data_IF_650914330557
#
_entry.id   IF_650914330557
#
_cell.length_a   1.000
_cell.length_b   1.000
_cell.length_c   1.000
_cell.angle_alpha   90.00
_cell.angle_beta   90.00
_cell.angle_gamma   90.00
#
_symmetry.space_group_name_H-M   'P 1'
#
loop_
_entity.id
_entity.type
_entity.pdbx_description
1 polymer ?
2 non-polymer ?
3 non-polymer ?
4 non-polymer ?
5 water ?
#
# COMPACT_ATOMS: atom_id res chain seq x y z
N UNK A 3 -21.26 -9.05 5.26
CA UNK A 3 -20.67 -10.38 5.22
C UNK A 3 -19.15 -10.36 5.01
N UNK A 4 -18.62 -9.59 4.03
CA UNK A 4 -17.16 -9.53 3.86
C UNK A 4 -16.46 -8.90 5.04
N UNK A 5 -16.89 -7.69 5.42
CA UNK A 5 -16.28 -7.01 6.55
C UNK A 5 -16.50 -7.78 7.85
N UNK A 6 -17.69 -8.37 8.01
CA UNK A 6 -17.99 -9.12 9.22
C UNK A 6 -17.11 -10.37 9.33
N UNK A 7 -16.84 -11.03 8.20
CA UNK A 7 -15.97 -12.19 8.23
C UNK A 7 -14.51 -11.80 8.41
N UNK A 8 -14.10 -10.64 7.86
CA UNK A 8 -12.71 -10.22 7.98
C UNK A 8 -12.37 -9.86 9.43
N UNK A 9 -13.31 -9.25 10.15
CA UNK A 9 -13.08 -8.93 11.55
C UNK A 9 -13.25 -10.15 12.46
N UNK A 10 -14.01 -11.16 12.02
CA UNK A 10 -14.13 -12.38 12.81
C UNK A 10 -12.84 -13.19 12.76
N UNK A 11 -12.19 -13.22 11.60
CA UNK A 11 -10.90 -13.92 11.49
C UNK A 11 -9.82 -13.17 12.25
N UNK A 12 -9.96 -11.84 12.37
CA UNK A 12 -9.00 -11.07 13.15
C UNK A 12 -8.97 -11.52 14.61
N UNK A 13 -10.15 -11.78 15.19
CA UNK A 13 -10.20 -12.29 16.55
C UNK A 13 -9.58 -13.67 16.65
N UNK A 14 -9.73 -14.49 15.59
CA UNK A 14 -9.10 -15.81 15.60
C UNK A 14 -7.59 -15.70 15.45
N UNK A 15 -7.12 -14.76 14.61
CA UNK A 15 -5.68 -14.58 14.44
C UNK A 15 -5.06 -13.99 15.70
N UNK A 16 -5.72 -12.98 16.29
CA UNK A 16 -5.18 -12.36 17.50
C UNK A 16 -5.14 -13.35 18.65
N UNK A 17 -6.18 -14.17 18.80
CA UNK A 17 -6.22 -15.11 19.91
C UNK A 17 -5.11 -16.15 19.80
N UNK A 18 -4.79 -16.59 18.59
CA UNK A 18 -3.71 -17.56 18.42
C UNK A 18 -2.35 -16.94 18.75
N UNK A 19 -2.08 -15.74 18.22
CA UNK A 19 -0.79 -15.11 18.44
C UNK A 19 -0.55 -14.82 19.91
N UNK A 20 -1.60 -14.39 20.62
CA UNK A 20 -1.44 -14.07 22.04
C UNK A 20 -1.34 -15.33 22.89
N UNK A 21 -2.12 -16.36 22.57
CA UNK A 21 -2.00 -17.62 23.29
C UNK A 21 -0.67 -18.30 23.02
N UNK A 22 -0.13 -18.16 21.80
CA UNK A 22 1.18 -18.72 21.50
C UNK A 22 2.25 -18.07 22.36
N UNK A 23 2.16 -16.76 22.58
CA UNK A 23 3.10 -16.07 23.46
C UNK A 23 2.94 -16.52 24.91
N UNK A 24 1.71 -16.81 25.34
CA UNK A 24 1.47 -17.24 26.71
C UNK A 24 1.92 -18.67 26.93
N UNK A 25 1.68 -19.55 25.96
CA UNK A 25 1.95 -20.97 26.13
C UNK A 25 3.34 -21.38 25.66
N UNK A 26 3.83 -20.80 24.57
CA UNK A 26 5.09 -21.22 23.97
C UNK A 26 6.22 -20.22 24.17
N UNK A 27 5.92 -18.98 24.55
CA UNK A 27 6.96 -17.96 24.72
C UNK A 27 7.05 -17.44 26.15
N UNK A 28 6.29 -18.02 27.08
CA UNK A 28 6.42 -17.72 28.51
C UNK A 28 6.18 -16.25 28.81
N UNK A 29 5.14 -15.68 28.19
CA UNK A 29 4.83 -14.26 28.35
C UNK A 29 3.82 -14.08 29.48
N UNK A 30 4.09 -13.10 30.34
CA UNK A 30 3.20 -12.81 31.46
C UNK A 30 1.92 -12.14 30.95
N UNK A 31 0.83 -12.25 31.70
CA UNK A 31 -0.43 -11.62 31.26
C UNK A 31 -0.34 -10.11 31.08
N UNK A 32 0.51 -9.43 31.85
CA UNK A 32 0.62 -7.98 31.73
C UNK A 32 1.12 -7.58 30.34
N UNK A 33 2.04 -8.36 29.77
CA UNK A 33 2.55 -8.05 28.44
C UNK A 33 1.61 -8.57 27.34
N UNK A 34 0.82 -9.61 27.63
CA UNK A 34 -0.15 -10.09 26.65
C UNK A 34 -1.24 -9.05 26.41
N UNK A 35 -1.77 -8.47 27.50
CA UNK A 35 -2.74 -7.39 27.34
C UNK A 35 -2.11 -6.16 26.73
N UNK A 36 -0.82 -5.93 26.99
CA UNK A 36 -0.11 -4.82 26.37
C UNK A 36 0.00 -5.02 24.86
N UNK A 37 0.30 -6.24 24.42
CA UNK A 37 0.41 -6.51 22.99
C UNK A 37 -0.95 -6.60 22.32
N UNK A 38 -2.00 -6.96 23.07
CA UNK A 38 -3.35 -6.93 22.50
C UNK A 38 -3.78 -5.49 22.21
N UNK A 39 -3.52 -4.58 23.14
CA UNK A 39 -3.87 -3.17 22.92
C UNK A 39 -3.04 -2.58 21.78
N UNK A 40 -1.76 -2.94 21.70
CA UNK A 40 -0.91 -2.44 20.62
C UNK A 40 -1.35 -2.99 19.28
N UNK A 41 -1.75 -4.26 19.23
CA UNK A 41 -2.19 -4.85 17.97
C UNK A 41 -3.46 -4.19 17.46
N UNK A 42 -4.41 -3.91 18.35
CA UNK A 42 -5.64 -3.24 17.93
C UNK A 42 -5.39 -1.78 17.54
N UNK A 43 -4.40 -1.14 18.16
CA UNK A 43 -4.12 0.25 17.84
C UNK A 43 -3.50 0.40 16.46
N UNK A 44 -2.58 -0.49 16.10
CA UNK A 44 -1.86 -0.38 14.83
C UNK A 44 -2.56 -1.04 13.67
N UNK A 45 -3.32 -2.11 13.90
CA UNK A 45 -3.93 -2.87 12.83
C UNK A 45 -5.38 -2.52 12.57
N UNK A 46 -6.12 -2.08 13.59
CA UNK A 46 -7.52 -1.72 13.45
C UNK A 46 -7.68 -0.20 13.34
N UNK A 47 -8.71 0.21 12.62
CA UNK A 47 -9.03 1.62 12.42
C UNK A 47 -9.04 2.05 10.97
N UNK A 48 -8.22 1.40 10.15
CA UNK A 48 -8.16 1.73 8.73
C UNK A 48 -9.37 1.23 7.98
N UNK A 49 -9.38 1.52 6.68
CA UNK A 49 -10.47 1.12 5.80
C UNK A 49 -10.33 -0.33 5.32
N UNK A 50 -9.18 -0.97 5.57
CA UNK A 50 -8.95 -2.37 5.21
C UNK A 50 -9.07 -2.58 3.71
N UNK A 51 -8.58 -1.61 2.93
CA UNK A 51 -8.70 -1.70 1.48
C UNK A 51 -7.80 -2.79 0.91
N UNK A 52 -6.65 -3.02 1.52
CA UNK A 52 -5.75 -4.07 1.05
C UNK A 52 -6.24 -5.45 1.46
N UNK A 53 -6.72 -5.59 2.70
CA UNK A 53 -7.14 -6.90 3.17
C UNK A 53 -8.41 -7.38 2.52
N UNK A 54 -9.40 -6.49 2.33
CA UNK A 54 -10.65 -6.89 1.72
C UNK A 54 -10.50 -7.20 0.23
N UNK A 55 -9.46 -6.66 -0.42
CA UNK A 55 -9.24 -6.97 -1.83
C UNK A 55 -8.90 -8.44 -2.02
N UNK A 56 -8.14 -9.02 -1.08
CA UNK A 56 -7.82 -10.45 -1.16
C UNK A 56 -9.09 -11.29 -1.09
N UNK A 57 -10.08 -10.84 -0.31
CA UNK A 57 -11.33 -11.59 -0.21
C UNK A 57 -12.13 -11.49 -1.49
N UNK A 58 -12.18 -10.30 -2.09
CA UNK A 58 -12.97 -10.11 -3.31
C UNK A 58 -12.38 -10.88 -4.49
N UNK A 59 -11.06 -11.05 -4.53
CA UNK A 59 -10.45 -11.81 -5.62
C UNK A 59 -10.69 -13.30 -5.41
N UNK A 60 -10.67 -13.76 -4.15
CA UNK A 60 -10.84 -15.17 -3.88
C UNK A 60 -12.27 -15.64 -4.12
N UNK A 61 -13.25 -14.82 -3.74
CA UNK A 61 -14.64 -15.22 -3.91
C UNK A 61 -15.07 -15.27 -5.37
N UNK A 62 -14.37 -14.54 -6.25
CA UNK A 62 -14.70 -14.58 -7.67
C UNK A 62 -14.12 -15.82 -8.34
N UNK A 63 -12.96 -16.31 -7.89
CA UNK A 63 -12.33 -17.45 -8.53
C UNK A 63 -12.93 -18.78 -8.10
N UNK A 64 -13.63 -18.83 -6.97
CA UNK A 64 -14.26 -20.06 -6.54
C UNK A 64 -15.66 -20.25 -7.12
N UNK A 65 -16.38 -19.15 -7.36
CA UNK A 65 -17.69 -19.22 -8.00
C UNK A 65 -17.61 -19.17 -9.52
N UNK A 66 -16.50 -18.70 -10.08
CA UNK A 66 -16.31 -18.54 -11.52
C UNK A 66 -15.03 -19.24 -11.95
N UNK A 67 -14.88 -20.50 -11.57
CA UNK A 67 -13.70 -21.27 -11.90
C UNK A 67 -13.88 -21.99 -13.25
N UNK A 77 -19.04 -28.68 -0.84
CA UNK A 77 -18.47 -27.35 -0.94
C UNK A 77 -17.52 -27.00 0.19
N UNK A 78 -16.79 -28.00 0.67
CA UNK A 78 -15.83 -27.78 1.75
C UNK A 78 -14.64 -26.95 1.31
N UNK A 79 -14.33 -26.93 0.01
CA UNK A 79 -13.21 -26.13 -0.47
C UNK A 79 -13.53 -24.64 -0.41
N UNK A 80 -14.80 -24.27 -0.47
CA UNK A 80 -15.17 -22.86 -0.42
C UNK A 80 -14.82 -22.23 0.92
N UNK A 81 -15.17 -22.90 2.02
CA UNK A 81 -14.91 -22.35 3.34
C UNK A 81 -13.42 -22.23 3.62
N UNK A 82 -12.61 -23.11 3.03
CA UNK A 82 -11.17 -23.06 3.25
C UNK A 82 -10.51 -21.93 2.46
N UNK A 83 -10.90 -21.77 1.19
CA UNK A 83 -10.31 -20.71 0.37
C UNK A 83 -10.69 -19.33 0.91
N UNK A 84 -11.94 -19.17 1.34
CA UNK A 84 -12.36 -17.90 1.90
C UNK A 84 -11.63 -17.59 3.21
N UNK A 85 -11.42 -18.61 4.05
CA UNK A 85 -10.69 -18.39 5.29
C UNK A 85 -9.21 -18.13 5.03
N UNK A 86 -8.64 -18.78 4.02
CA UNK A 86 -7.25 -18.52 3.66
C UNK A 86 -7.07 -17.10 3.14
N UNK A 87 -8.06 -16.56 2.45
CA UNK A 87 -7.97 -15.19 1.95
C UNK A 87 -8.05 -14.18 3.08
N UNK A 88 -8.81 -14.49 4.14
CA UNK A 88 -8.90 -13.59 5.28
C UNK A 88 -7.60 -13.53 6.05
N UNK A 89 -6.90 -14.66 6.15
CA UNK A 89 -5.59 -14.67 6.80
C UNK A 89 -4.58 -13.89 5.97
N UNK A 90 -4.57 -14.11 4.65
CA UNK A 90 -3.71 -13.33 3.77
C UNK A 90 -4.08 -11.85 3.79
N UNK A 91 -5.37 -11.55 3.95
CA UNK A 91 -5.78 -10.16 4.04
C UNK A 91 -5.22 -9.45 5.26
N UNK A 92 -5.14 -10.16 6.38
CA UNK A 92 -4.56 -9.58 7.59
C UNK A 92 -3.03 -9.60 7.56
N UNK A 93 -2.42 -10.48 6.77
CA UNK A 93 -0.97 -10.41 6.60
C UNK A 93 -0.56 -9.08 5.99
N UNK A 94 -1.34 -8.57 5.03
CA UNK A 94 -1.04 -7.29 4.42
C UNK A 94 -1.38 -6.14 5.37
N UNK A 95 -2.49 -6.26 6.09
CA UNK A 95 -2.85 -5.23 7.06
C UNK A 95 -1.82 -5.13 8.18
N UNK A 96 -1.37 -6.28 8.70
CA UNK A 96 -0.28 -6.28 9.66
C UNK A 96 0.99 -5.73 9.06
N UNK A 97 1.25 -6.04 7.79
CA UNK A 97 2.42 -5.48 7.11
C UNK A 97 2.30 -3.98 6.95
N UNK A 98 1.10 -3.49 6.60
CA UNK A 98 0.89 -2.05 6.51
C UNK A 98 1.10 -1.38 7.86
N UNK A 99 0.60 -1.99 8.94
CA UNK A 99 0.84 -1.46 10.27
C UNK A 99 2.32 -1.42 10.59
N UNK A 100 3.07 -2.42 10.12
CA UNK A 100 4.51 -2.44 10.32
C UNK A 100 5.17 -1.25 9.63
N UNK A 101 4.75 -0.94 8.41
CA UNK A 101 5.32 0.20 7.68
C UNK A 101 4.97 1.51 8.36
N UNK A 102 3.74 1.64 8.87
CA UNK A 102 3.32 2.88 9.51
C UNK A 102 4.09 3.13 10.80
N UNK A 103 4.36 2.07 11.56
CA UNK A 103 5.13 2.22 12.80
C UNK A 103 6.54 2.69 12.50
N UNK A 104 7.14 2.14 11.44
CA UNK A 104 8.48 2.60 11.03
C UNK A 104 8.47 4.06 10.61
N UNK A 105 7.36 4.53 10.04
CA UNK A 105 7.27 5.93 9.65
C UNK A 105 7.19 6.86 10.84
N UNK A 106 6.53 6.42 11.92
CA UNK A 106 6.44 7.26 13.12
C UNK A 106 7.80 7.41 13.79
N UNK A 107 8.68 6.42 13.64
CA UNK A 107 10.02 6.53 14.22
C UNK A 107 10.87 7.52 13.42
N UNK A 108 10.65 7.60 12.11
CA UNK A 108 11.38 8.56 11.29
C UNK A 108 11.05 10.00 11.64
N UNK A 109 9.91 10.25 12.30
CA UNK A 109 9.51 11.59 12.65
C UNK A 109 8.61 11.59 13.89
N UNK A 124 18.00 6.61 27.60
CA UNK A 124 17.17 5.40 27.65
C UNK A 124 15.70 5.69 27.38
N UNK A 125 15.39 6.21 26.20
CA UNK A 125 14.02 6.54 25.84
C UNK A 125 13.26 5.25 25.57
N UNK A 126 12.27 4.95 26.42
CA UNK A 126 11.55 3.69 26.31
C UNK A 126 10.46 3.73 25.24
N UNK A 127 9.95 4.92 24.91
CA UNK A 127 8.89 4.99 23.90
C UNK A 127 9.42 4.72 22.50
N UNK A 128 10.70 4.98 22.26
CA UNK A 128 11.30 4.65 20.96
C UNK A 128 11.69 3.18 20.93
N UNK A 129 12.13 2.63 22.05
CA UNK A 129 12.43 1.21 22.12
C UNK A 129 11.17 0.37 21.91
N UNK A 130 10.05 0.82 22.45
CA UNK A 130 8.79 0.10 22.25
C UNK A 130 8.30 0.25 20.82
N UNK A 131 8.49 1.43 20.22
CA UNK A 131 8.07 1.63 18.83
C UNK A 131 8.85 0.73 17.89
N UNK A 132 10.17 0.65 18.08
CA UNK A 132 10.99 -0.25 17.26
C UNK A 132 10.59 -1.70 17.49
N UNK A 133 10.34 -2.07 18.75
CA UNK A 133 9.93 -3.43 19.06
C UNK A 133 8.56 -3.74 18.47
N UNK A 134 7.65 -2.76 18.48
CA UNK A 134 6.34 -2.96 17.86
C UNK A 134 6.48 -3.23 16.36
N UNK A 135 7.38 -2.51 15.69
CA UNK A 135 7.58 -2.72 14.27
C UNK A 135 8.14 -4.10 13.95
N UNK A 136 8.99 -4.64 14.83
CA UNK A 136 9.52 -5.98 14.59
C UNK A 136 8.46 -7.04 14.86
N UNK A 137 7.62 -6.84 15.87
CA UNK A 137 6.60 -7.83 16.19
C UNK A 137 5.51 -7.88 15.12
N UNK A 138 5.10 -6.71 14.63
CA UNK A 138 4.07 -6.68 13.59
C UNK A 138 4.51 -7.39 12.33
N UNK A 139 5.78 -7.23 11.95
CA UNK A 139 6.30 -7.91 10.77
C UNK A 139 6.41 -9.41 11.01
N UNK A 140 6.94 -9.82 12.17
CA UNK A 140 7.07 -11.23 12.47
C UNK A 140 5.70 -11.90 12.62
N UNK A 141 4.68 -11.15 13.03
CA UNK A 141 3.34 -11.72 13.18
C UNK A 141 2.77 -12.16 11.83
N UNK A 142 3.18 -11.50 10.74
CA UNK A 142 2.74 -11.95 9.43
C UNK A 142 3.29 -13.34 9.10
N UNK A 143 4.50 -13.64 9.55
CA UNK A 143 5.06 -14.96 9.33
C UNK A 143 4.43 -16.00 10.25
N UNK A 144 4.16 -15.62 11.50
CA UNK A 144 3.61 -16.58 12.47
C UNK A 144 2.19 -16.99 12.08
N UNK A 145 1.37 -16.03 11.65
CA UNK A 145 0.01 -16.36 11.24
C UNK A 145 -0.02 -17.11 9.91
N UNK A 146 1.04 -17.02 9.11
CA UNK A 146 1.10 -17.77 7.86
C UNK A 146 1.63 -19.18 8.10
N UNK A 147 2.66 -19.32 8.95
CA UNK A 147 3.22 -20.62 9.27
C UNK A 147 2.25 -21.51 10.05
N UNK A 148 1.17 -20.94 10.60
CA UNK A 148 0.20 -21.70 11.37
C UNK A 148 -1.03 -22.06 10.56
N UNK A 149 -1.76 -21.05 10.06
CA UNK A 149 -2.98 -21.31 9.32
C UNK A 149 -2.72 -21.94 7.95
N UNK A 150 -1.50 -21.82 7.43
CA UNK A 150 -1.13 -22.41 6.14
C UNK A 150 -0.06 -23.47 6.32
N UNK A 151 -0.01 -24.13 7.48
CA UNK A 151 1.04 -25.11 7.74
C UNK A 151 0.93 -26.32 6.81
N UNK A 152 -0.28 -26.74 6.46
CA UNK A 152 -0.48 -27.88 5.60
C UNK A 152 -0.84 -27.49 4.17
N UNK A 153 -0.83 -26.21 3.84
CA UNK A 153 -1.13 -25.78 2.48
C UNK A 153 0.08 -26.03 1.58
N UNK A 154 -0.15 -26.49 0.34
CA UNK A 154 0.97 -26.69 -0.58
C UNK A 154 1.62 -25.40 -1.06
N UNK A 155 1.03 -24.24 -0.77
CA UNK A 155 1.55 -22.96 -1.23
C UNK A 155 2.22 -22.16 -0.11
N UNK A 156 2.51 -22.79 1.03
CA UNK A 156 3.12 -22.05 2.13
C UNK A 156 4.50 -21.53 1.75
N UNK A 157 5.29 -22.34 1.05
CA UNK A 157 6.62 -21.89 0.66
C UNK A 157 6.55 -20.81 -0.42
N UNK A 158 5.64 -20.97 -1.39
CA UNK A 158 5.53 -19.97 -2.45
C UNK A 158 4.93 -18.67 -1.93
N UNK A 159 4.04 -18.74 -0.93
CA UNK A 159 3.43 -17.53 -0.40
C UNK A 159 4.45 -16.71 0.39
N UNK A 160 5.27 -17.36 1.20
CA UNK A 160 6.27 -16.63 1.99
C UNK A 160 7.32 -16.00 1.11
N UNK A 161 7.71 -16.67 0.03
CA UNK A 161 8.73 -16.12 -0.86
C UNK A 161 8.22 -14.89 -1.61
N UNK A 162 6.99 -14.96 -2.13
CA UNK A 162 6.42 -13.80 -2.80
C UNK A 162 6.12 -12.67 -1.82
N UNK A 163 5.72 -13.02 -0.59
CA UNK A 163 5.47 -11.98 0.41
C UNK A 163 6.76 -11.29 0.83
N UNK A 164 7.83 -12.06 1.04
CA UNK A 164 9.11 -11.46 1.41
C UNK A 164 9.71 -10.64 0.29
N UNK A 165 9.52 -11.07 -0.97
CA UNK A 165 10.07 -10.33 -2.09
C UNK A 165 9.34 -9.01 -2.28
N UNK A 166 8.03 -9.00 -2.06
CA UNK A 166 7.27 -7.75 -2.13
C UNK A 166 7.66 -6.83 -0.98
N UNK A 167 7.87 -7.39 0.21
CA UNK A 167 8.33 -6.59 1.34
C UNK A 167 9.72 -6.01 1.06
N UNK A 168 10.60 -6.81 0.47
CA UNK A 168 11.90 -6.30 0.07
C UNK A 168 11.77 -5.23 -1.01
N UNK A 169 10.80 -5.40 -1.92
CA UNK A 169 10.54 -4.39 -2.93
C UNK A 169 10.12 -3.07 -2.30
N UNK A 170 9.27 -3.14 -1.26
CA UNK A 170 8.82 -1.91 -0.60
C UNK A 170 9.97 -1.19 0.08
N UNK A 171 10.89 -1.94 0.70
CA UNK A 171 12.03 -1.32 1.35
C UNK A 171 12.94 -0.63 0.34
N UNK A 172 13.09 -1.22 -0.85
CA UNK A 172 13.88 -0.58 -1.89
C UNK A 172 13.18 0.68 -2.39
N UNK A 173 11.86 0.64 -2.52
CA UNK A 173 11.13 1.83 -2.91
C UNK A 173 11.23 2.95 -1.91
N UNK A 174 11.30 2.62 -0.62
CA UNK A 174 11.50 3.65 0.40
C UNK A 174 12.89 4.27 0.29
N UNK A 175 13.89 3.50 -0.17
CA UNK A 175 15.20 4.08 -0.41
C UNK A 175 15.16 5.07 -1.57
N UNK A 176 14.38 4.75 -2.62
CA UNK A 176 14.23 5.67 -3.73
C UNK A 176 13.53 6.96 -3.31
N UNK A 177 12.54 6.84 -2.41
CA UNK A 177 11.76 8.00 -1.99
C UNK A 177 12.56 8.88 -1.04
N UNK A 178 13.21 8.28 -0.04
CA UNK A 178 13.97 9.05 0.93
C UNK A 178 15.15 9.76 0.27
N UNK A 179 15.87 9.06 -0.62
CA UNK A 179 17.01 9.61 -1.30
C UNK A 179 16.66 10.22 -2.65
N UNK A 180 15.41 10.68 -2.83
CA UNK A 180 15.02 11.27 -4.10
C UNK A 180 15.64 12.64 -4.32
N UNK A 181 16.08 13.31 -3.24
CA UNK A 181 16.70 14.62 -3.36
C UNK A 181 18.15 14.62 -2.85
N UNK A 182 18.73 13.45 -2.60
CA UNK A 182 20.10 13.34 -2.15
C UNK A 182 20.83 12.26 -2.93
N UNK A 183 22.05 12.56 -3.36
CA UNK A 183 22.91 11.58 -4.03
C UNK A 183 24.34 12.08 -4.09
N UNK A 199 17.81 18.17 -8.09
CA UNK A 199 16.54 17.87 -8.74
C UNK A 199 16.75 17.07 -10.01
N UNK A 200 17.88 16.35 -10.07
CA UNK A 200 18.17 15.54 -11.25
C UNK A 200 17.21 14.36 -11.36
N UNK A 201 16.92 13.69 -10.24
CA UNK A 201 16.02 12.55 -10.22
C UNK A 201 14.55 12.96 -10.20
N UNK A 202 14.24 14.25 -10.32
CA UNK A 202 12.87 14.74 -10.36
C UNK A 202 12.34 14.63 -11.80
N UNK A 203 12.17 13.39 -12.24
CA UNK A 203 11.65 13.08 -13.56
C UNK A 203 10.39 12.22 -13.42
N UNK A 204 9.66 12.10 -14.53
CA UNK A 204 8.44 11.31 -14.51
C UNK A 204 8.75 9.82 -14.47
N UNK A 205 9.86 9.39 -15.06
CA UNK A 205 10.22 7.98 -15.03
C UNK A 205 10.66 7.55 -13.63
N UNK A 206 11.44 8.41 -12.95
CA UNK A 206 11.85 8.09 -11.58
C UNK A 206 10.67 8.17 -10.63
N UNK A 207 9.73 9.10 -10.86
CA UNK A 207 8.52 9.14 -10.05
C UNK A 207 7.74 7.85 -10.17
N UNK A 208 7.64 7.30 -11.37
CA UNK A 208 6.98 6.01 -11.56
C UNK A 208 7.73 4.90 -10.84
N UNK A 209 9.07 4.98 -10.81
CA UNK A 209 9.85 3.96 -10.12
C UNK A 209 9.60 4.00 -8.62
N UNK A 210 9.45 5.20 -8.06
CA UNK A 210 9.16 5.32 -6.63
C UNK A 210 7.78 4.74 -6.33
N UNK A 211 6.76 5.17 -7.07
CA UNK A 211 5.40 4.69 -6.83
C UNK A 211 5.32 3.19 -7.03
N UNK A 212 6.04 2.66 -8.03
CA UNK A 212 6.00 1.24 -8.32
C UNK A 212 6.52 0.41 -7.15
N UNK A 213 7.72 0.73 -6.66
CA UNK A 213 8.35 -0.10 -5.64
C UNK A 213 7.87 0.25 -4.23
N UNK A 214 7.68 1.54 -3.95
CA UNK A 214 7.30 1.96 -2.60
C UNK A 214 5.84 1.64 -2.27
N UNK A 215 4.95 1.74 -3.25
CA UNK A 215 3.52 1.63 -2.95
C UNK A 215 2.82 0.57 -3.79
N UNK A 216 3.02 0.61 -5.11
CA UNK A 216 2.18 -0.17 -6.02
C UNK A 216 2.34 -1.68 -5.81
N UNK A 217 3.54 -2.13 -5.43
CA UNK A 217 3.78 -3.57 -5.35
C UNK A 217 3.03 -4.21 -4.19
N UNK A 218 3.05 -3.57 -3.02
CA UNK A 218 2.44 -4.18 -1.83
C UNK A 218 0.99 -3.74 -1.63
N UNK A 219 0.57 -2.64 -2.24
CA UNK A 219 -0.79 -2.15 -2.07
C UNK A 219 -1.75 -2.72 -3.10
N UNK A 220 -1.33 -2.83 -4.36
CA UNK A 220 -2.19 -3.27 -5.45
C UNK A 220 -1.83 -4.64 -6.00
N UNK A 221 -0.54 -4.93 -6.18
CA UNK A 221 -0.16 -6.21 -6.76
C UNK A 221 -0.23 -7.34 -5.73
N UNK A 222 0.21 -7.08 -4.51
CA UNK A 222 0.24 -8.13 -3.49
C UNK A 222 -1.15 -8.67 -3.15
N UNK A 223 -2.19 -7.85 -2.93
CA UNK A 223 -3.51 -8.43 -2.67
C UNK A 223 -4.05 -9.24 -3.83
N UNK A 224 -3.74 -8.87 -5.07
CA UNK A 224 -4.20 -9.63 -6.22
C UNK A 224 -3.51 -10.98 -6.30
N UNK A 225 -2.20 -11.02 -6.06
CA UNK A 225 -1.47 -12.28 -6.10
C UNK A 225 -1.93 -13.21 -4.98
N UNK A 226 -2.13 -12.66 -3.78
CA UNK A 226 -2.56 -13.48 -2.66
C UNK A 226 -3.96 -14.06 -2.89
N UNK A 227 -4.83 -13.34 -3.60
CA UNK A 227 -6.12 -13.89 -3.97
C UNK A 227 -6.01 -15.03 -4.95
N UNK A 228 -4.98 -15.01 -5.80
CA UNK A 228 -4.76 -16.09 -6.74
C UNK A 228 -4.14 -17.32 -6.08
N UNK A 229 -3.30 -17.12 -5.06
CA UNK A 229 -2.62 -18.23 -4.42
C UNK A 229 -3.59 -19.05 -3.58
N UNK A 230 -4.45 -18.38 -2.81
CA UNK A 230 -5.42 -19.09 -1.99
C UNK A 230 -6.48 -19.77 -2.85
N UNK A 231 -6.69 -19.31 -4.06
CA UNK A 231 -7.63 -19.94 -4.99
C UNK A 231 -6.95 -20.95 -5.91
N UNK A 232 -5.63 -21.13 -5.77
CA UNK A 232 -4.88 -22.13 -6.53
C UNK A 232 -4.97 -21.90 -8.04
N UNK A 233 -5.22 -20.66 -8.45
CA UNK A 233 -5.33 -20.29 -9.86
C UNK A 233 -4.30 -19.23 -10.22
N UNK A 234 -3.09 -19.37 -9.68
CA UNK A 234 -2.06 -18.37 -9.96
C UNK A 234 -1.53 -18.46 -11.39
N UNK A 235 -1.10 -19.62 -11.89
CA UNK A 235 -0.58 -19.67 -13.27
C UNK A 235 -1.65 -19.57 -14.36
N UNK A 236 -2.90 -19.32 -13.99
CA UNK A 236 -3.99 -19.22 -14.96
C UNK A 236 -4.27 -17.78 -15.38
N UNK A 237 -3.41 -16.84 -15.01
CA UNK A 237 -3.60 -15.43 -15.34
C UNK A 237 -2.34 -14.90 -16.00
N UNK A 238 -2.50 -13.81 -16.76
CA UNK A 238 -1.39 -13.13 -17.39
C UNK A 238 -0.77 -12.18 -16.36
N UNK A 239 0.36 -12.59 -15.79
CA UNK A 239 0.99 -11.77 -14.76
C UNK A 239 1.53 -10.47 -15.32
N UNK A 240 1.89 -10.44 -16.60
CA UNK A 240 2.36 -9.20 -17.20
C UNK A 240 1.28 -8.13 -17.22
N UNK A 241 0.07 -8.50 -17.65
CA UNK A 241 -1.04 -7.56 -17.64
C UNK A 241 -1.48 -7.26 -16.21
N UNK A 242 -1.39 -8.25 -15.32
CA UNK A 242 -1.74 -8.02 -13.93
C UNK A 242 -0.77 -7.06 -13.26
N UNK A 243 0.52 -7.26 -13.49
CA UNK A 243 1.52 -6.33 -12.94
C UNK A 243 1.37 -4.95 -13.55
N UNK A 244 1.12 -4.88 -14.86
CA UNK A 244 0.97 -3.58 -15.51
C UNK A 244 -0.24 -2.83 -14.99
N UNK A 245 -1.32 -3.54 -14.64
CA UNK A 245 -2.48 -2.90 -14.06
C UNK A 245 -2.21 -2.40 -12.65
N UNK A 246 -1.43 -3.16 -11.87
CA UNK A 246 -1.14 -2.76 -10.50
C UNK A 246 -0.30 -1.50 -10.46
N UNK A 247 0.65 -1.35 -11.38
CA UNK A 247 1.49 -0.16 -11.39
C UNK A 247 0.72 1.05 -11.87
N UNK A 248 -0.24 0.86 -12.80
CA UNK A 248 -1.03 1.99 -13.28
C UNK A 248 -2.02 2.46 -12.22
N UNK A 249 -2.64 1.53 -11.50
CA UNK A 249 -3.57 1.91 -10.45
C UNK A 249 -2.86 2.57 -9.28
N UNK A 250 -1.67 2.07 -8.94
CA UNK A 250 -0.88 2.73 -7.91
C UNK A 250 -0.40 4.10 -8.35
N UNK A 251 -0.04 4.23 -9.62
CA UNK A 251 0.33 5.55 -10.15
C UNK A 251 -0.87 6.49 -10.12
N UNK A 252 -2.04 6.02 -10.54
CA UNK A 252 -3.25 6.82 -10.46
C UNK A 252 -3.57 7.19 -9.02
N UNK A 253 -3.27 6.31 -8.07
CA UNK A 253 -3.58 6.57 -6.67
C UNK A 253 -2.59 7.57 -6.05
N UNK A 254 -1.32 7.50 -6.44
CA UNK A 254 -0.33 8.39 -5.85
C UNK A 254 -0.43 9.81 -6.40
N UNK A 255 -0.76 9.95 -7.70
CA UNK A 255 -0.92 11.28 -8.28
C UNK A 255 -2.06 12.03 -7.59
N UNK A 256 -3.16 11.34 -7.33
CA UNK A 256 -4.27 11.98 -6.60
C UNK A 256 -3.86 12.33 -5.18
N UNK A 257 -3.05 11.48 -4.54
CA UNK A 257 -2.61 11.77 -3.19
C UNK A 257 -1.63 12.95 -3.15
N UNK A 258 -0.82 13.12 -4.19
CA UNK A 258 0.12 14.23 -4.22
C UNK A 258 -0.60 15.56 -4.38
N UNK A 259 -1.68 15.59 -5.16
CA UNK A 259 -2.42 16.82 -5.35
C UNK A 259 -3.21 17.18 -4.10
N UNK A 260 -3.82 16.18 -3.46
CA UNK A 260 -4.56 16.44 -2.23
C UNK A 260 -3.65 16.84 -1.08
N UNK A 261 -2.39 16.38 -1.10
CA UNK A 261 -1.45 16.77 -0.07
C UNK A 261 -1.12 18.26 -0.14
N UNK A 262 -1.22 18.86 -1.33
CA UNK A 262 -0.85 20.26 -1.52
C UNK A 262 -2.04 21.21 -1.48
N UNK A 263 -3.22 20.79 -1.96
CA UNK A 263 -4.36 21.68 -2.10
C UNK A 263 -5.49 21.40 -1.13
N UNK A 264 -5.74 20.13 -0.80
CA UNK A 264 -6.83 19.81 0.11
C UNK A 264 -6.50 20.30 1.51
N UNK A 265 -7.40 21.03 2.17
CA UNK A 265 -7.10 21.54 3.51
C UNK A 265 -6.93 20.42 4.51
N UNK A 266 -6.31 20.70 5.67
CA UNK A 266 -6.04 19.62 6.63
C UNK A 266 -7.29 18.93 7.16
N UNK A 267 -8.33 19.68 7.48
CA UNK A 267 -9.54 19.08 8.03
C UNK A 267 -10.29 18.24 7.02
N UNK A 268 -10.12 18.52 5.73
CA UNK A 268 -10.78 17.75 4.68
C UNK A 268 -9.91 16.60 4.16
N UNK A 269 -8.60 16.65 4.39
CA UNK A 269 -7.70 15.58 3.98
C UNK A 269 -7.49 14.54 5.06
N UNK A 270 -7.59 14.93 6.34
CA UNK A 270 -7.32 14.04 7.45
C UNK A 270 -5.93 14.16 8.02
N UNK A 271 -5.04 14.90 7.35
CA UNK A 271 -3.69 15.10 7.83
C UNK A 271 -3.21 16.47 7.35
N UNK A 272 -1.99 16.82 7.72
CA UNK A 272 -1.37 18.07 7.29
C UNK A 272 -0.40 17.75 6.15
N UNK A 273 -0.63 18.37 5.00
CA UNK A 273 0.24 18.14 3.85
C UNK A 273 1.62 18.72 4.09
N UNK A 274 2.66 17.92 3.79
CA UNK A 274 4.03 18.35 4.04
C UNK A 274 4.99 17.94 2.93
N UNK A 275 4.49 17.69 1.72
CA UNK A 275 5.37 17.28 0.62
C UNK A 275 6.31 18.41 0.21
N UNK A 276 5.83 19.65 0.26
CA UNK A 276 6.68 20.78 -0.13
C UNK A 276 7.77 21.00 0.90
N UNK A 277 7.42 20.94 2.19
CA UNK A 277 8.41 21.12 3.24
C UNK A 277 9.44 19.99 3.23
N UNK A 278 9.01 18.77 2.96
CA UNK A 278 9.89 17.62 2.95
C UNK A 278 10.63 17.43 1.63
N UNK A 279 10.40 18.31 0.65
CA UNK A 279 11.06 18.23 -0.65
C UNK A 279 10.84 16.87 -1.31
N UNK A 280 9.58 16.42 -1.31
CA UNK A 280 9.24 15.13 -1.86
C UNK A 280 9.20 15.19 -3.39
N UNK A 281 9.49 14.04 -4.01
CA UNK A 281 9.44 13.90 -5.47
C UNK A 281 7.99 13.60 -5.87
N UNK A 282 7.14 14.60 -5.69
CA UNK A 282 5.71 14.46 -5.97
C UNK A 282 5.43 14.62 -7.46
N UNK A 283 4.22 14.26 -7.86
CA UNK A 283 3.82 14.43 -9.25
C UNK A 283 3.74 15.90 -9.63
N UNK A 284 3.39 16.77 -8.69
CA UNK A 284 3.35 18.20 -8.97
C UNK A 284 4.73 18.78 -9.21
N UNK A 285 5.74 18.26 -8.51
CA UNK A 285 7.10 18.78 -8.66
C UNK A 285 7.68 18.41 -10.02
N UNK A 286 7.57 17.12 -10.40
CA UNK A 286 8.15 16.67 -11.65
C UNK A 286 7.39 17.20 -12.86
N UNK A 287 6.12 17.56 -12.70
CA UNK A 287 5.37 18.15 -13.80
C UNK A 287 5.63 19.65 -13.92
N UNK A 288 5.82 20.33 -12.79
CA UNK A 288 6.13 21.77 -12.84
C UNK A 288 7.49 22.02 -13.48
N UNK A 289 8.50 21.22 -13.13
CA UNK A 289 9.83 21.43 -13.67
C UNK A 289 9.91 21.23 -15.17
N UNK A 290 8.92 20.56 -15.77
CA UNK A 290 8.93 20.33 -17.21
C UNK A 290 8.32 21.47 -18.00
N UNK A 291 7.37 22.21 -17.42
CA UNK A 291 6.66 23.27 -18.14
C UNK A 291 6.89 24.65 -17.50
N UNK A 292 7.98 24.83 -16.77
CA UNK A 292 8.29 26.10 -16.14
C UNK A 292 9.45 26.78 -16.87
N UNK A 293 9.50 28.10 -16.74
CA UNK A 293 10.58 28.88 -17.32
C UNK A 293 11.82 28.79 -16.44
N UNK A 294 12.91 29.40 -16.89
CA UNK A 294 14.16 29.33 -16.14
C UNK A 294 14.04 30.08 -14.81
N UNK A 295 13.30 31.18 -14.78
CA UNK A 295 13.10 31.90 -13.53
C UNK A 295 12.15 31.16 -12.60
N UNK A 296 11.09 30.56 -13.17
CA UNK A 296 10.16 29.80 -12.35
C UNK A 296 10.82 28.57 -11.74
N UNK A 297 11.77 27.95 -12.45
CA UNK A 297 12.54 26.87 -11.86
C UNK A 297 13.48 27.39 -10.79
N UNK A 298 14.10 28.55 -11.04
CA UNK A 298 14.98 29.15 -10.05
C UNK A 298 14.20 29.56 -8.80
N UNK A 299 13.00 30.12 -9.00
CA UNK A 299 12.15 30.45 -7.86
C UNK A 299 11.65 29.19 -7.16
N UNK A 300 11.47 28.10 -7.91
CA UNK A 300 11.04 26.85 -7.31
C UNK A 300 12.14 26.26 -6.43
N UNK A 301 13.38 26.22 -6.94
CA UNK A 301 14.49 25.67 -6.18
C UNK A 301 14.81 26.50 -4.95
N UNK A 302 14.56 27.80 -5.01
CA UNK A 302 14.83 28.68 -3.88
C UNK A 302 13.74 28.63 -2.82
N UNK A 303 12.63 27.94 -3.08
CA UNK A 303 11.54 27.84 -2.12
C UNK A 303 11.13 26.40 -1.78
N UNK A 304 11.57 25.41 -2.55
CA UNK A 304 11.17 24.03 -2.30
C UNK A 304 12.02 23.43 -1.19
N UNK A 305 11.40 22.59 -0.36
CA UNK A 305 12.11 21.96 0.72
C UNK A 305 12.35 22.85 1.92
N UNK A 306 11.42 23.75 2.22
CA UNK A 306 11.55 24.67 3.35
C UNK A 306 10.26 24.65 4.17
N UNK A 307 10.42 24.88 5.47
CA UNK A 307 9.31 24.94 6.39
C UNK A 307 8.67 26.30 6.53
N UNK A 308 9.18 27.31 5.83
CA UNK A 308 8.61 28.65 5.91
C UNK A 308 7.22 28.66 5.29
N UNK A 309 6.26 29.27 5.99
CA UNK A 309 4.88 29.30 5.51
C UNK A 309 4.76 30.09 4.21
N UNK A 310 5.62 31.09 4.02
CA UNK A 310 5.57 31.90 2.80
C UNK A 310 6.25 31.20 1.62
N UNK A 311 7.32 30.44 1.88
CA UNK A 311 7.96 29.71 0.80
C UNK A 311 7.08 28.56 0.33
N UNK A 312 6.35 27.92 1.23
CA UNK A 312 5.41 26.88 0.84
C UNK A 312 4.26 27.49 0.04
N UNK A 313 3.80 28.67 0.43
CA UNK A 313 2.77 29.35 -0.33
C UNK A 313 3.30 29.81 -1.70
N UNK A 314 4.60 30.10 -1.79
CA UNK A 314 5.18 30.44 -3.08
C UNK A 314 5.18 29.25 -4.01
N UNK A 315 5.45 28.05 -3.48
CA UNK A 315 5.42 26.85 -4.31
C UNK A 315 4.00 26.54 -4.76
N UNK A 316 3.02 26.73 -3.87
CA UNK A 316 1.63 26.54 -4.26
C UNK A 316 1.22 27.55 -5.34
N UNK A 317 1.73 28.78 -5.23
CA UNK A 317 1.43 29.79 -6.25
C UNK A 317 2.01 29.40 -7.59
N UNK A 318 3.22 28.83 -7.61
CA UNK A 318 3.82 28.37 -8.86
C UNK A 318 3.02 27.21 -9.44
N UNK A 319 2.50 26.32 -8.59
CA UNK A 319 1.68 25.23 -9.07
C UNK A 319 0.35 25.75 -9.63
N UNK A 320 -0.21 26.79 -9.01
CA UNK A 320 -1.46 27.35 -9.49
C UNK A 320 -1.28 28.06 -10.82
N UNK A 321 -0.24 28.89 -10.94
CA UNK A 321 -0.02 29.65 -12.16
C UNK A 321 0.38 28.77 -13.34
N UNK A 322 0.88 27.57 -13.09
CA UNK A 322 1.27 26.65 -14.15
C UNK A 322 0.12 25.78 -14.63
N UNK A 323 -1.07 25.94 -14.05
CA UNK A 323 -2.26 25.16 -14.42
C UNK A 323 -1.99 23.66 -14.28
N UNK A 324 -1.39 23.28 -13.15
CA UNK A 324 -1.10 21.87 -12.90
C UNK A 324 -2.36 21.08 -12.56
N UNK A 325 -3.31 21.72 -11.87
CA UNK A 325 -4.58 21.05 -11.57
C UNK A 325 -5.41 20.80 -12.83
N UNK A 326 -5.11 21.50 -13.91
CA UNK A 326 -5.74 21.21 -15.19
C UNK A 326 -5.08 20.03 -15.87
N UNK A 327 -3.75 19.96 -15.77
CA UNK A 327 -3.03 18.80 -16.31
C UNK A 327 -3.29 17.56 -15.47
N UNK A 328 -3.63 17.73 -14.19
CA UNK A 328 -3.93 16.60 -13.34
C UNK A 328 -5.18 15.87 -13.82
N UNK A 329 -6.17 16.61 -14.32
CA UNK A 329 -7.39 15.98 -14.82
C UNK A 329 -7.10 15.19 -16.09
N UNK A 330 -6.28 15.76 -16.98
CA UNK A 330 -5.98 15.07 -18.24
C UNK A 330 -5.07 13.86 -18.02
N UNK A 331 -4.12 13.98 -17.07
CA UNK A 331 -3.22 12.87 -16.82
C UNK A 331 -3.96 11.68 -16.21
N UNK A 332 -4.87 11.93 -15.27
CA UNK A 332 -5.62 10.84 -14.66
C UNK A 332 -6.61 10.21 -15.65
N UNK A 333 -7.13 11.00 -16.59
CA UNK A 333 -8.04 10.46 -17.58
C UNK A 333 -7.32 9.50 -18.52
N UNK A 334 -6.08 9.83 -18.90
CA UNK A 334 -5.31 8.95 -19.77
C UNK A 334 -4.94 7.66 -19.06
N UNK A 335 -4.61 7.75 -17.76
CA UNK A 335 -4.31 6.55 -16.99
C UNK A 335 -5.54 5.68 -16.84
N UNK A 336 -6.71 6.30 -16.63
CA UNK A 336 -7.94 5.54 -16.51
C UNK A 336 -8.27 4.77 -17.78
N UNK A 337 -7.93 5.35 -18.94
CA UNK A 337 -8.16 4.65 -20.20
C UNK A 337 -7.26 3.43 -20.33
N UNK A 338 -6.00 3.55 -19.89
CA UNK A 338 -5.09 2.42 -19.92
C UNK A 338 -5.54 1.30 -19.00
N UNK A 339 -6.18 1.65 -17.88
CA UNK A 339 -6.70 0.63 -16.96
C UNK A 339 -7.88 -0.09 -17.58
N UNK A 340 -8.82 0.67 -18.16
CA UNK A 340 -10.02 0.07 -18.75
C UNK A 340 -9.69 -0.82 -19.94
N UNK A 341 -8.55 -0.60 -20.60
CA UNK A 341 -8.17 -1.41 -21.75
C UNK A 341 -7.44 -2.69 -21.33
N UNK A 342 -6.56 -2.61 -20.32
CA UNK A 342 -5.82 -3.79 -19.90
C UNK A 342 -6.70 -4.79 -19.15
N UNK A 343 -7.80 -4.32 -18.54
CA UNK A 343 -8.73 -5.25 -17.91
C UNK A 343 -9.39 -6.14 -18.94
N UNK A 344 -9.70 -5.59 -20.12
CA UNK A 344 -10.30 -6.39 -21.18
C UNK A 344 -9.32 -7.43 -21.71
N UNK A 345 -8.05 -7.06 -21.85
CA UNK A 345 -7.03 -8.04 -22.24
C UNK A 345 -6.89 -9.12 -21.18
N UNK A 346 -6.96 -8.73 -19.91
CA UNK A 346 -6.95 -9.70 -18.83
C UNK A 346 -8.24 -10.50 -18.77
N UNK A 347 -9.34 -9.95 -19.30
CA UNK A 347 -10.61 -10.66 -19.31
C UNK A 347 -10.62 -11.78 -20.34
N UNK A 348 -9.81 -11.66 -21.39
CA UNK A 348 -9.76 -12.69 -22.43
C UNK A 348 -9.20 -14.01 -21.91
N UNK A 349 -8.47 -13.98 -20.79
CA UNK A 349 -7.95 -15.19 -20.19
C UNK A 349 -8.33 -15.36 -18.72
N UNK A 350 -8.87 -14.32 -18.08
CA UNK A 350 -9.30 -14.40 -16.68
C UNK A 350 -10.60 -13.63 -16.54
N UNK A 351 -11.73 -14.28 -16.83
CA UNK A 351 -13.02 -13.55 -16.78
C UNK A 351 -13.39 -13.10 -15.38
N UNK A 352 -13.38 -14.01 -14.41
CA UNK A 352 -13.75 -13.67 -13.04
C UNK A 352 -12.67 -12.89 -12.32
N UNK A 353 -11.40 -13.21 -12.60
CA UNK A 353 -10.30 -12.49 -11.97
C UNK A 353 -10.28 -11.02 -12.37
N UNK A 354 -10.75 -10.71 -13.58
CA UNK A 354 -10.84 -9.32 -14.01
C UNK A 354 -12.02 -8.60 -13.38
N UNK A 355 -13.04 -9.33 -12.94
CA UNK A 355 -14.17 -8.69 -12.27
C UNK A 355 -13.76 -8.10 -10.93
N UNK A 356 -12.86 -8.77 -10.21
CA UNK A 356 -12.38 -8.22 -8.95
C UNK A 356 -11.41 -7.06 -9.17
N UNK A 357 -10.72 -7.05 -10.31
CA UNK A 357 -9.82 -5.94 -10.62
C UNK A 357 -10.62 -4.69 -10.94
N UNK A 358 -11.75 -4.84 -11.63
CA UNK A 358 -12.62 -3.69 -11.86
C UNK A 358 -13.16 -3.13 -10.55
N UNK A 359 -13.57 -4.02 -9.64
CA UNK A 359 -13.97 -3.58 -8.31
C UNK A 359 -12.80 -2.93 -7.58
N UNK A 360 -11.59 -3.48 -7.74
CA UNK A 360 -10.41 -2.85 -7.17
C UNK A 360 -10.15 -1.49 -7.82
N UNK A 361 -10.31 -1.39 -9.14
CA UNK A 361 -10.16 -0.10 -9.81
C UNK A 361 -11.33 0.83 -9.49
N UNK A 362 -12.50 0.28 -9.22
CA UNK A 362 -13.66 1.11 -8.93
C UNK A 362 -13.48 1.90 -7.64
N UNK A 363 -12.91 1.27 -6.62
CA UNK A 363 -12.65 1.96 -5.37
C UNK A 363 -11.45 2.91 -5.46
N UNK A 364 -10.57 2.70 -6.44
CA UNK A 364 -9.48 3.64 -6.67
C UNK A 364 -9.95 4.85 -7.48
N UNK A 365 -10.81 4.63 -8.47
CA UNK A 365 -11.35 5.70 -9.29
C UNK A 365 -12.51 6.40 -8.57
#
# INVERSE_FOLDING_TARGET
GPMPMQMFMQVYDEIQMFLLEELELKFDMDPNRVRYLRKMMDTTCLGGKYNRGLTVIDVAESLLSLSPNNNGEEDDGARRKRVLHDACVCGWMIEFLQAHYLVEDDIMDNSVTRRGKPCWYRHPDVTVQCAINDGLLLKSWTHMMAMHFFADRPFLQDLLCRFNRVDYTTAVGQLYDVTSMFDSNKLDPDVSQPTTTDFAEFTLSNYKRIVKYKTAYYTYLLPLVMGLIVSEALPTVDMGVTEELAMLMGEYFQVQDDVMDCFTPPERLGKVGTDIQDAKCSWLAVTFLAKASSAQVAEFKANYGSGDSEKVATVRRLYEEADLQGDYVAYEAAVAEQVKELIEKLRLCSPGFAASVETLWGKTYKRQK
#
